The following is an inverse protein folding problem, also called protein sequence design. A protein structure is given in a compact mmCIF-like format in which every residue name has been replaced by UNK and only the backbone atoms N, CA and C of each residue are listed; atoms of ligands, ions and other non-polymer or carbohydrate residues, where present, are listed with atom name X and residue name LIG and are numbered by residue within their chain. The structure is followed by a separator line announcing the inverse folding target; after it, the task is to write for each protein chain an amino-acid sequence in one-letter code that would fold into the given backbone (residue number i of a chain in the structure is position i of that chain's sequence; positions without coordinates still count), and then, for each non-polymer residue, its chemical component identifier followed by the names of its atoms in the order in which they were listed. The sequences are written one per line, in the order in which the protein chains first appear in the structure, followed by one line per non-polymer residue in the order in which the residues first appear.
data_IF_010885726328
#
_entry.id   IF_010885726328
#
_cell.length_a   1.000
_cell.length_b   1.000
_cell.length_c   1.000
_cell.angle_alpha   90.00
_cell.angle_beta   90.00
_cell.angle_gamma   90.00
#
_symmetry.space_group_name_H-M   'P 1'
#
loop_
_entity.id
_entity.type
_entity.pdbx_description
1 polymer ?
#
# COMPACT_ATOMS: atom_id res chain seq x y z
N UNK A 1 44.20 24.60 11.34
CA UNK A 1 43.25 24.49 10.75
C UNK A 1 42.91 22.91 10.39
N UNK A 2 41.70 22.53 11.00
CA UNK A 2 41.42 21.33 10.81
C UNK A 2 40.09 20.53 10.01
N UNK A 3 41.60 20.02 8.53
CA UNK A 3 40.31 19.69 7.38
C UNK A 3 39.10 18.30 8.27
N UNK A 4 38.51 18.40 8.46
CA UNK A 4 37.05 17.45 8.59
C UNK A 4 37.21 16.55 7.35
N UNK A 5 37.12 15.37 7.41
CA UNK A 5 37.16 14.48 6.41
C UNK A 5 35.96 14.25 6.28
N UNK A 6 35.82 14.11 4.87
CA UNK A 6 34.55 13.90 4.07
C UNK A 6 34.34 12.70 4.07
N UNK A 7 33.44 12.25 5.61
CA UNK A 7 32.73 10.85 5.29
C UNK A 7 31.55 10.48 4.61
N UNK A 8 31.64 9.44 4.04
CA UNK A 8 30.34 9.57 2.96
C UNK A 8 29.79 8.15 3.85
N UNK A 9 28.50 8.57 3.80
CA UNK A 9 27.17 7.65 4.54
C UNK A 9 25.89 7.15 3.70
N UNK A 10 26.36 5.86 3.33
CA UNK A 10 25.13 4.81 2.12
C UNK A 10 24.01 5.69 2.48
N UNK A 11 22.77 5.57 2.36
CA UNK A 11 21.55 5.61 3.01
C UNK A 11 20.90 4.68 1.96
N UNK A 12 20.37 3.24 2.70
CA UNK A 12 19.77 2.55 1.88
C UNK A 12 18.07 2.72 2.40
N UNK A 13 17.28 2.64 1.32
CA UNK A 13 15.67 2.77 1.57
C UNK A 13 15.10 1.45 1.69
N UNK A 14 15.19 0.59 1.30
CA UNK A 14 14.69 -1.06 0.90
C UNK A 14 16.14 -1.93 1.05
N UNK A 15 16.42 -3.09 2.28
CA UNK A 15 17.33 -4.25 2.62
C UNK A 15 16.82 -5.05 1.19
N UNK A 16 17.05 -5.11 0.18
CA UNK A 16 16.58 -6.37 -0.61
C UNK A 16 17.05 -7.71 -0.48
N UNK A 17 18.28 -7.95 0.07
CA UNK A 17 19.23 -9.00 0.31
C UNK A 17 18.81 -9.75 1.58
N UNK A 18 17.53 -9.43 2.43
CA UNK A 18 17.40 -10.12 3.68
C UNK A 18 15.68 -10.69 3.39
N UNK A 19 14.72 -10.53 2.25
CA UNK A 19 13.73 -11.15 2.34
C UNK A 19 13.35 -12.50 2.92
N UNK A 20 14.82 -13.32 2.91
CA UNK A 20 14.65 -14.77 3.08
C UNK A 20 14.85 -15.19 4.92
N UNK A 21 14.94 -14.05 5.63
CA UNK A 21 14.85 -13.99 6.98
C UNK A 21 14.07 -13.09 7.27
N UNK A 22 12.62 -12.96 7.16
CA UNK A 22 11.33 -12.46 8.42
C UNK A 22 11.92 -11.25 7.78
N UNK A 23 12.13 -11.04 6.66
CA UNK A 23 12.15 -9.47 6.37
C UNK A 23 12.97 -8.44 6.63
N UNK A 24 14.28 -8.92 6.87
CA UNK A 24 15.64 -8.68 7.39
C UNK A 24 15.54 -7.36 8.39
N UNK A 25 16.76 -6.47 7.98
CA UNK A 25 16.88 -5.20 8.94
C UNK A 25 15.64 -4.20 8.05
N UNK A 26 14.35 -4.42 7.53
CA UNK A 26 13.58 -3.65 7.40
C UNK A 26 12.27 -3.37 8.45
N UNK A 27 12.15 -2.01 8.94
CA UNK A 27 10.57 -1.99 9.49
C UNK A 27 9.44 -1.95 9.18
N UNK A 28 8.36 -3.03 9.55
CA UNK A 28 7.27 -2.70 8.71
C UNK A 28 6.17 -2.21 9.93
N UNK A 29 5.28 -1.04 9.33
CA UNK A 29 4.44 -0.50 10.45
C UNK A 29 2.91 -0.23 9.52
N UNK A 30 2.06 -0.67 10.78
CA UNK A 30 0.78 -0.42 9.80
C UNK A 30 -0.06 1.19 9.94
N UNK A 31 -0.71 1.83 9.52
CA UNK A 31 -1.26 3.13 9.74
C UNK A 31 -2.56 2.31 9.50
N UNK A 32 -3.71 2.88 10.49
CA UNK A 32 -5.18 2.37 10.47
C UNK A 32 -6.00 3.88 10.05
N UNK A 33 -6.51 3.90 8.96
CA UNK A 33 -7.78 4.92 8.92
C UNK A 33 -7.35 6.49 9.57
N UNK A 34 -6.35 6.62 8.02
CA UNK A 34 -5.54 7.77 8.27
C UNK A 34 -6.45 8.96 7.38
N UNK A 35 -6.04 10.07 7.72
CA UNK A 35 -6.23 11.43 7.07
C UNK A 35 -5.46 12.01 6.90
N UNK A 36 -5.38 12.43 5.56
CA UNK A 36 -4.49 13.73 4.90
C UNK A 36 -4.66 15.06 5.35
N UNK A 37 -4.04 15.89 6.22
CA UNK A 37 -4.33 17.25 6.73
C UNK A 37 -5.37 17.97 5.31
N UNK A 38 -5.22 18.06 3.86
CA UNK A 38 -5.76 18.85 2.85
C UNK A 38 -6.98 17.82 2.58
N UNK A 39 -7.23 17.30 3.08
CA UNK A 39 -8.67 16.69 3.01
C UNK A 39 -9.73 16.88 4.01
N UNK A 40 -10.44 18.28 3.38
CA UNK A 40 -11.47 18.93 3.60
C UNK A 40 -13.40 17.75 3.84
N UNK A 41 -12.62 16.51 3.37
CA UNK A 41 -13.88 15.69 3.10
C UNK A 41 -13.71 14.47 4.01
N UNK A 42 -14.48 14.60 4.78
CA UNK A 42 -14.69 13.55 6.11
C UNK A 42 -14.33 12.37 5.40
N UNK A 43 -15.26 11.91 4.49
CA UNK A 43 -15.02 10.84 3.70
C UNK A 43 -13.96 9.86 3.00
N UNK A 44 -12.91 10.52 3.00
CA UNK A 44 -11.97 9.87 2.31
C UNK A 44 -11.07 9.59 3.33
N UNK A 45 -10.85 8.40 4.28
CA UNK A 45 -10.42 7.83 5.16
C UNK A 45 -10.19 6.27 4.43
N UNK A 46 -8.86 5.87 4.31
CA UNK A 46 -8.48 4.83 3.58
C UNK A 46 -8.04 4.33 4.79
N UNK A 47 -8.48 2.81 4.64
CA UNK A 47 -8.78 1.63 5.86
C UNK A 47 -7.30 1.48 5.98
N UNK A 48 -6.16 0.94 5.79
CA UNK A 48 -4.81 0.35 6.10
C UNK A 48 -4.02 1.32 4.99
N UNK A 49 -2.94 1.91 5.27
CA UNK A 49 -1.29 1.29 4.77
C UNK A 49 -0.54 0.95 5.58
N UNK A 50 0.38 0.08 4.94
CA UNK A 50 1.78 -0.49 5.22
C UNK A 50 2.94 0.18 4.64
N UNK A 51 3.51 0.70 5.62
CA UNK A 51 4.67 1.12 5.29
C UNK A 51 5.76 0.17 5.97
N UNK A 52 7.32 0.79 4.70
CA UNK A 52 8.10 -0.27 4.80
C UNK A 52 9.44 1.09 4.91
N UNK A 53 9.92 1.00 5.79
CA UNK A 53 10.97 2.27 6.56
C UNK A 53 10.30 3.18 6.66
N UNK A 54 9.35 3.40 7.01
CA UNK A 54 8.38 4.70 7.15
C UNK A 54 7.77 5.49 5.83
N UNK A 55 7.87 4.43 5.20
CA UNK A 55 7.68 4.95 3.36
C UNK A 55 6.32 3.88 3.18
N UNK A 56 5.25 5.07 2.89
CA UNK A 56 3.91 4.33 2.59
C UNK A 56 4.00 3.38 1.25
N UNK A 57 4.05 1.99 0.92
CA UNK A 57 4.14 1.48 -0.13
C UNK A 57 3.20 0.86 -0.74
N UNK A 58 1.91 0.00 0.62
CA UNK A 58 0.62 -0.74 -0.01
C UNK A 58 -0.43 0.24 1.01
N UNK A 59 -1.46 0.48 0.20
CA UNK A 59 -2.80 0.59 0.25
C UNK A 59 -3.67 -0.79 0.50
N UNK A 60 -4.33 -0.24 1.69
CA UNK A 60 -5.70 -1.80 1.45
C UNK A 60 -7.00 -1.28 1.88
N UNK A 61 -8.23 -1.29 1.03
CA UNK A 61 -9.19 -0.53 1.58
C UNK A 61 -9.90 -1.99 1.51
N UNK A 62 -10.47 -1.82 2.95
CA UNK A 62 -11.81 -2.90 3.42
C UNK A 62 -13.07 -2.57 3.36
N UNK A 63 -14.21 -3.49 2.98
CA UNK A 63 -15.25 -3.61 2.88
C UNK A 63 -15.95 -4.95 4.25
N UNK A 64 -16.85 -4.93 4.39
CA UNK A 64 -17.76 -5.75 5.28
C UNK A 64 -17.87 -6.99 4.51
N UNK A 65 -18.30 -7.86 5.11
CA UNK A 65 -19.05 -9.22 4.12
C UNK A 65 -20.24 -9.02 3.53
N UNK A 66 -21.03 -7.76 4.16
CA UNK A 66 -22.41 -7.41 3.23
C UNK A 66 -22.01 -6.52 2.41
N UNK A 67 -20.68 -6.17 1.63
CA UNK A 67 -20.29 -5.45 0.46
C UNK A 67 -19.98 -6.29 -0.74
N UNK A 68 -20.23 -5.93 -1.85
CA UNK A 68 -19.00 -6.84 -2.82
C UNK A 68 -17.71 -5.92 -2.81
N UNK A 69 -16.75 -6.32 -3.43
CA UNK A 69 -15.44 -6.33 -3.30
C UNK A 69 -15.15 -4.98 -4.35
N UNK A 70 -16.51 -5.12 -5.30
CA UNK A 70 -16.04 -3.75 -5.94
C UNK A 70 -16.38 -2.49 -5.74
N UNK A 71 -16.93 -2.50 -4.42
CA UNK A 71 -17.11 -1.01 -3.74
C UNK A 71 -15.80 -0.92 -3.34
N UNK A 72 -14.41 -1.84 -2.81
CA UNK A 72 -13.54 -1.59 -2.78
C UNK A 72 -12.28 -0.70 -3.59
N UNK A 73 -12.64 -1.43 -4.87
CA UNK A 73 -12.26 -1.77 -6.07
C UNK A 73 -12.15 0.01 -6.36
N UNK A 74 -13.77 0.24 -6.55
CA UNK A 74 -14.37 1.67 -6.94
C UNK A 74 -13.76 2.96 -6.02
N UNK A 75 -13.84 2.37 -4.83
CA UNK A 75 -13.36 3.75 -3.92
C UNK A 75 -11.66 3.39 -3.86
N UNK A 76 -11.20 2.45 -4.51
CA UNK A 76 -9.35 3.18 -5.05
C UNK A 76 -9.68 3.68 -6.41
N UNK A 77 -10.47 3.56 -7.41
CA UNK A 77 -9.93 3.62 -8.51
C UNK A 77 -10.60 5.39 -8.47
N UNK A 78 -11.44 5.77 -7.38
CA UNK A 78 -11.69 7.44 -7.02
C UNK A 78 -10.86 7.73 -6.11
N UNK A 79 -10.32 7.12 -5.50
CA UNK A 79 -8.81 7.84 -4.85
C UNK A 79 -7.63 7.89 -5.41
N UNK A 80 -7.46 7.36 -6.57
CA UNK A 80 -6.56 7.34 -7.55
C UNK A 80 -7.04 8.07 -9.37
N UNK A 81 -7.78 8.34 -9.74
CA UNK A 81 -8.23 9.11 -11.07
C UNK A 81 -8.89 10.15 -11.48
N UNK A 82 -8.87 10.94 -9.74
CA UNK A 82 -9.47 12.12 -10.57
C UNK A 82 -9.27 13.43 -9.03
N UNK A 83 -9.35 14.76 -9.29
CA UNK A 83 -9.25 15.52 -8.50
C UNK A 83 -9.86 15.57 -6.57
N UNK A 84 -9.61 14.15 -6.74
CA UNK A 84 -10.14 13.61 -5.43
C UNK A 84 -9.22 12.57 -4.95
N UNK A 85 -7.77 12.66 -5.44
CA UNK A 85 -6.80 11.74 -5.00
C UNK A 85 -6.21 12.10 -3.86
N UNK A 86 -6.27 10.96 -3.08
CA UNK A 86 -5.36 10.86 -1.48
C UNK A 86 -3.79 10.78 -1.66
N UNK A 87 -3.35 10.53 -2.63
CA UNK A 87 -2.33 10.28 -3.27
C UNK A 87 -0.85 11.59 -3.58
N UNK A 88 -0.99 12.56 -2.30
CA UNK A 88 0.15 13.73 -2.34
C UNK A 88 1.17 13.47 -1.38
N UNK A 89 2.31 14.35 -1.95
CA UNK A 89 3.08 14.49 -1.12
C UNK A 89 3.57 12.76 -0.92
N UNK A 90 3.98 12.46 0.55
CA UNK A 90 5.01 11.00 0.54
C UNK A 90 3.97 9.82 -0.02
N UNK A 91 2.75 9.86 -0.16
CA UNK A 91 1.70 8.85 -0.11
C UNK A 91 1.75 8.66 -2.02
N UNK A 92 2.68 9.49 -2.58
CA UNK A 92 2.74 8.82 -4.12
C UNK A 92 3.31 7.81 -4.10
N UNK A 93 4.22 6.87 -2.83
CA UNK A 93 5.13 6.45 -2.77
C UNK A 93 4.24 4.81 -3.37
N UNK A 94 3.01 4.96 -2.64
CA UNK A 94 1.97 3.67 -2.61
C UNK A 94 1.93 3.35 -4.34
N UNK A 95 2.73 1.82 -4.34
CA UNK A 95 2.96 1.29 -5.97
C UNK A 95 2.04 0.29 -5.89
N UNK A 96 1.04 -0.70 -4.51
CA UNK A 96 0.32 -1.57 -4.34
C UNK A 96 -0.95 -1.03 -3.66
N UNK A 97 -1.83 -1.39 -4.59
CA UNK A 97 -3.66 -1.27 -3.31
C UNK A 97 -4.13 -2.56 -3.54
N UNK A 98 -4.73 -3.02 -2.24
CA UNK A 98 -5.22 -4.25 -2.30
C UNK A 98 -6.96 -3.42 -1.95
N UNK A 99 -7.73 -4.06 -2.55
CA UNK A 99 -9.26 -4.45 -2.44
C UNK A 99 -9.71 -5.55 -1.62
N UNK A 100 -10.10 -5.62 -0.04
CA UNK A 100 -10.47 -6.58 0.35
C UNK A 100 -12.25 -6.40 0.90
N UNK A 101 -12.53 -7.78 1.23
CA UNK A 101 -13.74 -8.47 1.88
C UNK A 101 -13.18 -9.18 2.93
N UNK A 102 -14.06 -9.93 3.83
CA UNK A 102 -13.83 -11.53 4.51
C UNK A 102 -13.85 -12.62 3.52
N UNK A 103 -14.18 -12.47 2.16
CA UNK A 103 -14.12 -13.49 1.29
C UNK A 103 -13.59 -13.23 -0.02
N UNK A 104 -13.06 -12.23 -0.13
CA UNK A 104 -12.09 -12.05 -1.48
C UNK A 104 -11.01 -11.07 -1.47
N UNK A 105 -9.82 -10.70 -1.84
CA UNK A 105 -9.33 -10.16 -2.08
C UNK A 105 -8.66 -9.92 -3.58
N UNK A 106 -8.35 -8.37 -4.02
CA UNK A 106 -7.82 -7.74 -5.27
C UNK A 106 -6.71 -7.14 -5.15
N UNK A 107 -5.31 -7.39 -5.70
CA UNK A 107 -4.84 -6.49 -5.98
C UNK A 107 -4.20 -5.63 -7.58
N UNK A 108 -4.04 -4.25 -7.63
CA UNK A 108 -3.23 -3.56 -8.66
C UNK A 108 -2.12 -2.83 -8.29
N UNK A 109 -1.53 -2.70 -9.25
CA UNK A 109 -0.36 -1.74 -9.28
C UNK A 109 -0.94 -0.08 -10.02
N UNK A 110 -0.23 0.31 -8.79
CA UNK A 110 -0.95 1.77 -9.25
C UNK A 110 -0.19 2.52 -9.78
N UNK A 111 -0.98 2.57 -11.41
CA UNK A 111 -0.34 2.96 -12.67
C UNK A 111 -1.63 4.24 -13.51
N UNK A 112 -1.34 4.44 -14.33
CA UNK A 112 -2.46 5.27 -14.78
C UNK A 112 -3.85 4.78 -15.09
N UNK A 113 -3.94 3.00 -14.88
CA UNK A 113 -4.93 2.66 -15.32
C UNK A 113 -4.87 1.26 -13.82
N UNK A 114 -6.14 1.18 -13.23
CA UNK A 114 -5.96 -0.32 -11.89
C UNK A 114 -6.16 -1.67 -12.80
N UNK A 115 -5.47 -2.13 -12.78
CA UNK A 115 -5.60 -3.33 -13.32
C UNK A 115 -6.04 -4.16 -12.12
N UNK A 116 -7.20 -4.66 -11.45
CA UNK A 116 -7.28 -5.90 -10.76
C UNK A 116 -6.90 -7.22 -10.79
N UNK A 117 -6.83 -7.58 -10.23
CA UNK A 117 -5.83 -9.39 -10.39
C UNK A 117 -6.33 -9.83 -8.78
N UNK A 118 -6.20 -11.42 -9.01
CA UNK A 118 -6.33 -11.93 -7.72
C UNK A 118 -5.24 -13.06 -7.30
N UNK A 119 -5.11 -13.38 -6.34
CA UNK A 119 -3.71 -14.17 -5.66
C UNK A 119 -4.16 -15.42 -6.07
N UNK A 120 -3.38 -16.43 -6.31
CA UNK A 120 -3.37 -18.20 -6.88
C UNK A 120 -2.19 -18.77 -5.98
N UNK A 121 -2.20 -20.00 -5.64
CA UNK A 121 -1.60 -20.75 -4.75
C UNK A 121 -1.08 -21.01 -6.36
N UNK A 122 0.37 -20.99 -6.29
CA UNK A 122 1.67 -21.37 -7.28
C UNK A 122 1.10 -23.00 -7.45
N UNK A 123 0.61 -23.66 -7.04
CA UNK A 123 0.69 -25.47 -6.96
C UNK A 123 -0.65 -25.96 -7.29
N UNK A 124 -1.63 -25.07 -6.46
CA UNK A 124 -2.73 -25.27 -6.87
C UNK A 124 -3.65 -24.91 -8.05
N UNK A 125 -2.80 -23.53 -8.19
CA UNK A 125 -4.10 -22.67 -9.21
C UNK A 125 -5.19 -22.29 -8.75
N UNK A 126 -5.70 -22.46 -7.75
CA UNK A 126 -6.99 -22.01 -6.80
C UNK A 126 -6.45 -21.03 -6.39
N UNK A 127 -7.66 -19.41 -6.27
CA UNK A 127 -7.83 -18.52 -6.04
C UNK A 127 -7.30 -18.23 -4.39
N UNK A 128 -6.59 -17.35 -3.54
CA UNK A 128 -6.22 -17.39 -1.99
C UNK A 128 -7.49 -16.83 -1.93
N UNK A 129 -8.30 -17.24 -1.01
CA UNK A 129 -9.31 -16.20 -0.36
C UNK A 129 -9.59 -16.58 1.05
N UNK A 130 -8.67 -17.55 1.55
CA UNK A 130 -8.87 -17.92 2.82
C UNK A 130 -7.95 -16.98 3.64
N UNK A 131 -7.55 -16.89 4.77
CA UNK A 131 -6.66 -16.65 5.74
C UNK A 131 -7.01 -16.41 7.16
#
# INVERSE_FOLDING_TARGET
MLRRGEEQINLSLINKFQFNDDGGKNYFQIARQFRTKDQKDDDKRPDLLLLINGMPLIHIELKRDDKSIDRATNNIENYDLHNRSIYSGILKLVHIVIAMTPYSMKYALRNKELNFQKWYNKNEHKEINYW
#
